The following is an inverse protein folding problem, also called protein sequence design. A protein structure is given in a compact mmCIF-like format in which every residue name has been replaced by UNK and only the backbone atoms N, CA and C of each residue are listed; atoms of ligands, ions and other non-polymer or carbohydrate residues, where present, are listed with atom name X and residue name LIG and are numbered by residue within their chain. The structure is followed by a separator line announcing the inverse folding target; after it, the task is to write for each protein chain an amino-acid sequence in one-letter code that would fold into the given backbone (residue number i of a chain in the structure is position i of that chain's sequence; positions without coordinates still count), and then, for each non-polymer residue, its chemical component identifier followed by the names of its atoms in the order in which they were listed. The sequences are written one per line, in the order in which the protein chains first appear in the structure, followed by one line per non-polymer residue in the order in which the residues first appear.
data_IF_758058180657
#
_entry.id   IF_758058180657
#
_cell.length_a   1.000
_cell.length_b   1.000
_cell.length_c   1.000
_cell.angle_alpha   90.00
_cell.angle_beta   90.00
_cell.angle_gamma   90.00
#
_symmetry.space_group_name_H-M   'P 1'
#
loop_
_entity.id
_entity.type
_entity.pdbx_description
1 polymer ?
#
# COMPACT_ATOMS: atom_id res chain seq x y z
N UNK A 1 -52.73 -15.20 18.95
CA UNK A 1 -52.93 -14.01 19.64
C UNK A 1 -52.17 -14.14 20.64
N UNK A 2 -50.87 -13.26 21.02
CA UNK A 2 -50.32 -12.27 20.48
C UNK A 2 -48.92 -12.46 20.43
N UNK A 3 -48.53 -12.77 19.25
CA UNK A 3 -47.56 -10.89 18.68
C UNK A 3 -46.34 -10.71 19.81
N UNK A 4 -44.98 -11.16 19.56
CA UNK A 4 -43.74 -10.48 19.50
C UNK A 4 -43.78 -9.07 18.37
N UNK A 5 -43.13 -8.26 18.85
CA UNK A 5 -42.49 -7.01 18.08
C UNK A 5 -41.55 -6.91 18.28
N UNK A 6 -40.83 -7.27 17.06
CA UNK A 6 -38.98 -6.98 17.33
C UNK A 6 -38.85 -5.63 17.48
N UNK A 7 -37.71 -4.94 17.88
CA UNK A 7 -37.49 -3.81 18.07
C UNK A 7 -35.93 -3.77 17.64
N UNK A 8 -35.53 -4.15 16.33
CA UNK A 8 -34.48 -3.64 15.92
C UNK A 8 -34.37 -2.37 15.68
N UNK A 9 -32.95 -1.67 16.97
CA UNK A 9 -33.03 -0.48 17.07
C UNK A 9 -31.88 -0.20 15.78
N UNK A 10 -32.35 0.01 14.92
CA UNK A 10 -31.03 0.35 13.59
C UNK A 10 -30.76 2.29 14.65
N UNK A 11 -29.57 2.01 15.19
CA UNK A 11 -28.34 3.05 16.19
C UNK A 11 -28.01 4.28 14.34
N UNK A 12 -28.49 5.43 13.93
CA UNK A 12 -28.17 5.84 13.22
C UNK A 12 -26.51 6.45 13.49
N UNK A 13 -26.03 6.35 14.51
CA UNK A 13 -24.76 6.96 14.57
C UNK A 13 -23.90 6.03 14.24
N UNK A 14 -24.01 4.54 14.39
CA UNK A 14 -23.03 3.85 14.12
C UNK A 14 -22.88 3.48 12.41
N UNK A 15 -23.86 3.97 11.54
CA UNK A 15 -23.30 4.17 10.03
C UNK A 15 -23.11 5.35 9.80
N UNK A 16 -23.15 6.68 10.68
CA UNK A 16 -22.35 8.13 10.17
C UNK A 16 -20.80 7.66 10.36
N UNK A 17 -20.42 7.63 11.36
CA UNK A 17 -19.30 7.13 12.19
C UNK A 17 -18.38 6.08 10.47
N UNK A 18 -19.10 4.96 10.86
CA UNK A 18 -18.51 4.01 9.90
C UNK A 18 -18.03 4.64 8.27
N UNK A 19 -19.11 5.16 7.86
CA UNK A 19 -18.86 6.13 6.81
C UNK A 19 -18.08 7.32 6.37
N UNK A 20 -17.95 8.21 7.40
CA UNK A 20 -16.28 8.66 7.93
C UNK A 20 -15.66 8.60 7.55
N UNK A 21 -15.00 6.99 8.47
CA UNK A 21 -14.16 6.51 8.60
C UNK A 21 -13.56 6.16 7.21
N UNK A 22 -14.72 5.12 5.98
CA UNK A 22 -14.34 4.90 4.77
C UNK A 22 -13.71 5.70 4.00
N UNK A 23 -14.35 7.28 4.17
CA UNK A 23 -14.18 8.27 3.12
C UNK A 23 -12.67 8.83 3.86
N UNK A 24 -11.62 8.66 4.63
CA UNK A 24 -10.48 9.32 5.26
C UNK A 24 -9.65 8.26 4.93
N UNK A 25 -10.10 6.78 5.21
CA UNK A 25 -9.23 5.72 4.14
C UNK A 25 -8.76 5.81 3.01
N UNK A 26 -9.56 6.12 2.20
CA UNK A 26 -9.81 6.15 0.48
C UNK A 26 -8.83 7.41 0.28
N UNK A 27 -9.75 8.70 0.96
CA UNK A 27 -8.15 9.32 0.98
C UNK A 27 -6.68 9.33 1.26
N UNK A 28 -6.66 8.64 1.99
CA UNK A 28 -5.36 8.11 2.71
C UNK A 28 -4.58 7.27 1.64
N UNK A 29 -5.34 6.39 1.09
CA UNK A 29 -4.76 5.62 -0.40
C UNK A 29 -4.80 6.28 -1.57
N UNK A 30 -5.57 7.16 -1.94
CA UNK A 30 -5.00 7.75 -3.01
C UNK A 30 -4.05 8.92 -3.28
N UNK A 31 -3.78 9.52 -1.55
CA UNK A 31 -2.05 10.19 -1.29
C UNK A 31 -1.14 9.43 -1.55
N UNK A 32 -1.50 8.21 -1.06
CA UNK A 32 -0.08 7.30 -0.82
C UNK A 32 -0.10 6.74 -2.59
N UNK A 33 -0.74 6.40 -3.42
CA UNK A 33 -1.21 6.00 -4.40
C UNK A 33 -0.58 7.00 -5.11
N UNK A 34 -0.89 7.99 -5.13
CA UNK A 34 0.23 9.72 -6.01
C UNK A 34 1.44 9.47 -5.64
N UNK A 35 2.14 9.38 -4.43
CA UNK A 35 3.24 9.68 -3.80
C UNK A 35 3.78 7.99 -4.55
N UNK A 36 2.93 6.91 -4.64
CA UNK A 36 3.55 5.58 -5.43
C UNK A 36 4.03 5.69 -6.38
N UNK A 37 2.81 6.25 -7.28
CA UNK A 37 2.88 6.64 -8.67
C UNK A 37 4.32 8.04 -9.40
N UNK A 38 4.77 8.90 -8.55
CA UNK A 38 6.08 9.63 -8.39
C UNK A 38 6.89 8.68 -8.16
N UNK A 39 7.51 8.09 -6.84
CA UNK A 39 8.34 7.30 -6.81
C UNK A 39 8.51 6.33 -7.89
N UNK A 40 7.61 5.70 -8.66
CA UNK A 40 7.66 4.86 -9.66
C UNK A 40 8.62 5.62 -10.87
N UNK A 41 8.10 6.96 -11.21
CA UNK A 41 8.63 7.46 -11.90
C UNK A 41 10.33 7.83 -12.26
N UNK A 42 10.23 8.73 -10.53
CA UNK A 42 12.00 8.56 -10.32
C UNK A 42 12.20 7.23 -10.80
N UNK A 43 11.67 6.20 -9.92
CA UNK A 43 12.81 5.07 -10.11
C UNK A 43 12.76 4.28 -11.95
N UNK A 44 12.45 4.90 -12.58
CA UNK A 44 12.66 4.45 -14.02
C UNK A 44 13.93 5.67 -14.68
N UNK A 45 13.87 6.38 -14.16
CA UNK A 45 14.89 7.60 -14.26
C UNK A 45 16.51 7.24 -13.77
N UNK A 46 17.60 6.65 -14.54
CA UNK A 46 18.89 6.59 -14.16
C UNK A 46 19.37 7.55 -13.11
N UNK A 47 19.58 8.71 -13.00
CA UNK A 47 20.15 9.73 -12.02
C UNK A 47 19.17 9.61 -10.77
N UNK A 48 17.58 10.22 -11.13
CA UNK A 48 17.11 9.93 -10.14
C UNK A 48 16.65 9.22 -9.33
N UNK A 49 17.20 7.50 -9.72
CA UNK A 49 17.20 6.30 -8.89
C UNK A 49 17.94 6.28 -7.89
N UNK A 50 19.39 6.79 -8.35
CA UNK A 50 20.03 6.86 -7.32
C UNK A 50 20.47 7.53 -6.79
N UNK A 51 19.44 8.61 -6.71
CA UNK A 51 19.17 10.11 -5.36
C UNK A 51 18.05 9.23 -4.48
N UNK A 52 17.12 8.71 -5.03
CA UNK A 52 16.36 8.11 -4.46
C UNK A 52 16.79 6.86 -3.79
N UNK A 53 17.54 5.99 -4.12
CA UNK A 53 18.40 4.71 -3.06
C UNK A 53 18.78 5.27 -2.19
N UNK A 54 19.45 6.57 -1.37
CA UNK A 54 19.96 7.19 -0.71
C UNK A 54 19.07 7.83 0.13
N UNK A 55 17.97 7.62 -0.20
CA UNK A 55 16.69 8.64 1.03
C UNK A 55 16.02 7.29 1.61
N UNK A 56 16.78 8.03 3.04
CA UNK A 56 15.84 7.09 4.01
C UNK A 56 14.69 7.03 4.27
N UNK A 57 13.75 8.25 3.77
CA UNK A 57 12.34 7.97 4.22
C UNK A 57 11.33 7.50 2.84
N UNK A 58 12.31 7.14 1.68
CA UNK A 58 11.65 6.22 0.76
C UNK A 58 11.93 4.76 0.80
N UNK A 59 13.53 4.21 1.39
CA UNK A 59 13.71 3.13 1.62
C UNK A 59 12.61 2.75 2.97
N UNK A 60 12.37 3.60 3.72
CA UNK A 60 11.59 3.02 4.96
C UNK A 60 9.84 3.24 4.84
N UNK A 61 9.42 3.77 3.80
CA UNK A 61 7.79 3.99 2.67
C UNK A 61 7.97 2.63 2.09
N UNK A 62 9.04 1.92 1.67
CA UNK A 62 9.21 1.11 0.49
C UNK A 62 8.59 -0.62 1.65
N UNK A 63 9.43 -0.07 3.14
CA UNK A 63 9.27 -1.53 3.53
C UNK A 63 7.90 -1.10 4.18
N UNK A 64 7.74 -0.37 4.62
CA UNK A 64 6.35 0.16 5.11
C UNK A 64 5.10 -0.53 4.28
N UNK A 65 5.66 -0.31 2.77
CA UNK A 65 4.07 -0.83 1.88
C UNK A 65 4.18 -2.79 2.03
N UNK A 66 5.44 -3.29 1.97
CA UNK A 66 5.25 -4.72 1.50
C UNK A 66 4.53 -5.32 2.65
N UNK A 67 3.83 -4.45 3.95
CA UNK A 67 2.40 -5.26 4.59
C UNK A 67 1.21 -4.40 4.16
N UNK A 68 1.27 -3.91 2.76
CA UNK A 68 0.07 -3.25 2.91
C UNK A 68 -1.14 -4.22 1.56
N UNK A 69 -2.14 -4.16 1.88
CA UNK A 69 -3.31 -5.18 1.68
C UNK A 69 -4.01 -4.13 0.11
N UNK A 70 -3.72 -3.16 0.21
CA UNK A 70 -4.76 -2.15 -0.91
C UNK A 70 -3.70 -2.70 -2.08
N UNK A 71 -4.87 -3.14 -3.30
CA UNK A 71 -4.00 -3.76 -4.36
C UNK A 71 -3.52 -2.73 -5.30
N UNK A 72 -4.16 -1.48 -5.02
CA UNK A 72 -3.77 -0.52 -6.02
C UNK A 72 -2.22 -0.03 -4.97
N UNK A 73 -1.90 -0.24 -4.22
CA UNK A 73 -0.74 0.19 -3.49
C UNK A 73 0.51 -0.29 -3.85
N UNK A 74 -0.13 -2.22 -4.03
CA UNK A 74 0.79 -3.31 -4.04
C UNK A 74 0.56 -2.90 -5.53
N UNK A 75 -0.01 -2.84 -6.39
CA UNK A 75 0.41 -3.18 -7.95
C UNK A 75 1.13 -2.03 -7.79
N UNK A 76 1.93 -0.71 -7.45
CA UNK A 76 2.77 0.50 -7.58
C UNK A 76 3.96 -0.49 -7.06
N UNK A 77 4.03 -0.80 -5.96
CA UNK A 77 4.93 -1.50 -5.11
C UNK A 77 5.63 -2.29 -5.74
N UNK A 78 5.24 -3.17 -6.38
CA UNK A 78 5.66 -4.22 -7.16
C UNK A 78 6.35 -3.87 -8.56
N UNK A 79 5.71 -2.71 -8.88
CA UNK A 79 6.19 -2.06 -10.15
C UNK A 79 7.27 -1.15 -9.71
N UNK A 80 7.75 -0.65 -8.47
CA UNK A 80 9.25 -0.20 -8.48
C UNK A 80 9.98 -0.97 -7.75
N UNK A 81 9.76 -1.77 -7.22
CA UNK A 81 10.53 -2.92 -6.85
C UNK A 81 11.40 -3.77 -8.25
N UNK A 82 10.20 -4.37 -9.16
CA UNK A 82 10.85 -4.23 -10.66
C UNK A 82 11.88 -3.54 -11.14
N UNK A 83 11.81 -2.10 -11.33
CA UNK A 83 12.60 -1.57 -11.57
C UNK A 83 13.86 -1.02 -11.05
N UNK A 84 13.58 -1.69 -9.59
CA UNK A 84 15.05 -1.57 -8.98
C UNK A 84 15.75 -2.64 -8.50
N UNK A 85 15.49 -3.83 -9.00
CA UNK A 85 15.66 -5.24 -9.30
C UNK A 85 16.40 -5.73 -10.46
N UNK A 86 15.64 -4.82 -11.57
CA UNK A 86 16.30 -4.82 -13.01
C UNK A 86 18.12 -4.79 -13.00
N UNK A 87 18.50 -3.94 -11.91
CA UNK A 87 19.51 -3.66 -12.16
C UNK A 87 20.30 -4.09 -11.26
N UNK A 88 21.46 -4.90 -11.29
CA UNK A 88 22.28 -5.91 -10.35
C UNK A 88 22.97 -4.96 -9.39
N UNK A 89 23.21 -3.88 -9.62
CA UNK A 89 23.92 -2.51 -8.43
C UNK A 89 22.77 -2.75 -7.18
N UNK A 90 21.65 -2.12 -7.99
CA UNK A 90 20.38 -1.52 -6.97
C UNK A 90 19.72 -2.82 -6.25
N UNK A 91 19.54 -3.70 -6.94
CA UNK A 91 19.62 -5.12 -6.77
C UNK A 91 19.91 -5.80 -5.06
N UNK A 92 21.33 -5.38 -5.21
CA UNK A 92 22.92 -5.61 -4.38
C UNK A 92 22.42 -4.56 -3.51
N UNK A 93 22.37 -3.75 -3.33
CA UNK A 93 22.04 -2.28 -2.33
C UNK A 93 20.19 -2.39 -1.84
N UNK A 94 19.41 -3.27 -2.54
CA UNK A 94 17.96 -3.44 -2.11
C UNK A 94 18.30 -4.49 -0.77
N UNK A 95 19.08 -5.29 -1.41
CA UNK A 95 19.79 -6.88 -0.51
C UNK A 95 19.88 -5.70 1.05
N UNK A 96 20.70 -4.93 1.07
CA UNK A 96 21.12 -4.20 2.81
C UNK A 96 20.56 -3.51 3.49
N UNK A 97 19.19 -3.23 2.75
CA UNK A 97 18.29 -2.32 3.72
C UNK A 97 17.53 -3.42 4.25
N UNK A 98 17.39 -2.56 5.79
CA UNK A 98 16.92 -2.86 6.72
C UNK A 98 15.35 -3.42 7.29
N UNK A 99 15.28 -4.45 7.58
CA UNK A 99 13.90 -5.25 7.50
C UNK A 99 13.04 -5.50 5.85
N UNK A 100 13.58 -4.71 4.70
CA UNK A 100 12.87 -5.06 3.12
C UNK A 100 12.90 -6.64 2.82
N UNK A 101 14.57 -7.46 2.88
CA UNK A 101 14.01 -8.82 2.62
C UNK A 101 13.50 -9.58 3.56
N UNK A 102 13.19 -9.04 5.02
CA UNK A 102 12.53 -10.24 5.56
C UNK A 102 10.91 -9.54 5.16
N UNK A 103 10.59 -8.27 5.22
CA UNK A 103 8.94 -8.26 4.85
C UNK A 103 8.84 -8.95 3.12
N UNK A 104 9.92 -8.90 2.20
CA UNK A 104 9.63 -9.57 1.41
C UNK A 104 9.33 -11.27 1.23
N UNK A 105 10.40 -11.72 2.54
CA UNK A 105 10.01 -12.94 2.66
C UNK A 105 8.84 -13.51 3.66
N UNK A 106 8.19 -12.53 4.23
CA UNK A 106 6.84 -12.75 4.95
C UNK A 106 5.98 -12.39 4.18
N UNK A 107 6.08 -11.94 2.33
CA UNK A 107 4.83 -11.36 1.97
C UNK A 107 3.91 -12.76 1.43
N UNK A 108 2.75 -12.35 1.47
CA UNK A 108 1.64 -13.73 1.34
C UNK A 108 1.02 -13.41 0.09
N UNK A 109 0.33 -14.45 -0.02
CA UNK A 109 -0.41 -14.33 -1.12
C UNK A 109 -2.37 -14.14 -0.29
N UNK A 110 -2.69 -12.70 -0.96
CA UNK A 110 -3.71 -12.34 -0.26
C UNK A 110 -5.08 -12.90 -0.93
N UNK A 111 -5.92 -12.59 -0.56
CA UNK A 111 -7.90 -12.89 -1.07
C UNK A 111 -7.91 -11.80 -2.17
N UNK A 112 -8.38 -11.59 -3.58
CA UNK A 112 -8.21 -10.81 -4.44
C UNK A 112 -9.76 -10.65 -4.95
N UNK A 113 -10.47 -9.73 -4.46
CA UNK A 113 -11.99 -9.28 -4.81
C UNK A 113 -11.62 -8.30 -6.54
N UNK A 114 -12.40 -8.71 -7.52
CA UNK A 114 -11.79 -8.18 -8.87
C UNK A 114 -13.05 -6.71 -8.77
N UNK A 115 -13.22 -6.08 -7.58
CA UNK A 115 -14.63 -5.23 -8.05
C UNK A 115 -14.20 -3.63 -7.85
N UNK A 116 -12.86 -3.37 -7.38
CA UNK A 116 -12.75 -2.23 -7.42
C UNK A 116 -11.67 -1.59 -8.27
N UNK A 117 -11.81 -1.57 -9.68
CA UNK A 117 -10.84 -0.52 -10.46
C UNK A 117 -11.99 0.79 -10.85
#
# INVERSE_FOLDING_TARGET
MSENPAGMSDNPESSSIENGVLSARDEETRKLEKTLKSYRKFCAEKETRKTLLKDAAFLKMLTQCMTDNRPSVMKYLIQILLLLTEKKEDATFLGTVEGLVKAIGLAQEGPFTPNDY
#
